data_IF_977601370444
#
_entry.id   IF_977601370444
#
_cell.length_a   1.000
_cell.length_b   1.000
_cell.length_c   1.000
_cell.angle_alpha   90.00
_cell.angle_beta   90.00
_cell.angle_gamma   90.00
#
_symmetry.space_group_name_H-M   'P 1'
#
loop_
_entity.id
_entity.type
_entity.pdbx_description
1 polymer ?
#
# COMPACT_ATOMS: atom_id res chain seq x y z
N UNK A 1 -11.25 8.55 0.55
CA UNK A 1 -10.39 7.16 0.65
C UNK A 1 -9.44 7.11 1.15
N UNK A 2 -9.30 6.01 2.36
CA UNK A 2 -7.95 5.56 3.22
C UNK A 2 -7.24 4.35 2.09
N UNK A 3 -5.96 4.26 1.48
CA UNK A 3 -5.25 3.50 0.66
C UNK A 3 -4.28 2.92 1.17
N UNK A 4 -4.03 1.82 0.90
CA UNK A 4 -2.56 0.78 1.05
C UNK A 4 -2.25 0.78 0.18
N UNK A 5 -0.70 0.83 -0.08
CA UNK A 5 0.06 0.70 -1.76
C UNK A 5 1.15 -0.31 -1.28
N UNK A 6 0.95 -1.51 -1.52
CA UNK A 6 1.98 -2.57 -1.51
C UNK A 6 3.23 -2.57 -2.40
N UNK A 7 4.02 -2.57 -1.68
CA UNK A 7 5.56 -1.99 -2.53
C UNK A 7 6.78 -1.17 -2.35
N UNK A 8 7.75 -1.31 -3.15
CA UNK A 8 8.55 -0.50 -2.91
C UNK A 8 9.52 -0.21 -4.53
N UNK A 9 9.40 -0.38 -5.53
CA UNK A 9 9.99 0.10 -6.84
C UNK A 9 9.24 0.77 -7.33
N UNK A 10 9.81 0.97 -8.93
CA UNK A 10 9.45 2.65 -9.21
C UNK A 10 7.77 2.19 -9.65
N UNK A 11 7.37 0.94 -9.80
CA UNK A 11 6.09 1.02 -10.42
C UNK A 11 5.14 1.92 -9.23
N UNK A 12 5.82 1.11 -8.41
CA UNK A 12 4.56 1.53 -6.65
C UNK A 12 4.71 3.35 -6.64
N UNK A 13 6.01 3.51 -6.57
CA UNK A 13 6.21 4.96 -7.27
C UNK A 13 5.55 5.98 -7.49
N UNK A 14 5.22 5.00 -9.30
CA UNK A 14 4.32 6.01 -10.51
C UNK A 14 2.83 5.74 -10.26
N UNK A 15 2.31 4.23 -9.35
CA UNK A 15 1.05 4.39 -8.73
C UNK A 15 0.93 5.45 -7.50
N UNK A 16 1.71 5.77 -6.72
CA UNK A 16 1.78 6.57 -5.48
C UNK A 16 1.70 8.13 -6.04
N UNK A 17 2.15 8.56 -7.01
CA UNK A 17 1.66 9.57 -7.67
C UNK A 17 0.47 9.96 -8.40
N UNK A 18 0.14 9.02 -8.98
CA UNK A 18 -1.01 9.31 -9.70
C UNK A 18 -2.44 9.00 -8.60
N UNK A 19 -2.03 8.19 -7.69
CA UNK A 19 -2.84 8.05 -6.66
C UNK A 19 -3.10 9.02 -5.48
N UNK A 20 -2.01 10.09 -5.30
CA UNK A 20 -2.16 11.39 -4.61
C UNK A 20 -2.86 12.21 -5.09
N UNK A 21 -3.14 12.18 -6.65
CA UNK A 21 -3.64 13.04 -7.17
C UNK A 21 -5.10 13.37 -7.23
N UNK A 22 -5.95 12.20 -6.33
CA UNK A 22 -7.20 11.96 -6.87
C UNK A 22 -8.01 12.35 -6.03
N UNK A 23 -8.77 13.63 -6.25
CA UNK A 23 -9.86 14.16 -4.64
C UNK A 23 -10.43 13.70 -3.85
N UNK A 24 -10.68 11.75 -4.44
CA UNK A 24 -10.92 10.70 -3.67
C UNK A 24 -10.48 10.25 -2.71
N UNK A 25 -8.40 10.45 -2.39
CA UNK A 25 -8.45 10.15 -1.78
C UNK A 25 -7.72 11.00 -0.60
N UNK A 26 -8.24 10.76 0.48
CA UNK A 26 -8.00 11.22 2.02
C UNK A 26 -6.32 11.01 2.83
N UNK A 27 -5.93 9.50 2.75
CA UNK A 27 -4.83 9.43 3.31
C UNK A 27 -4.40 7.98 2.25
N UNK A 28 -2.82 8.04 1.77
CA UNK A 28 -2.52 7.35 1.21
C UNK A 28 -0.83 6.54 2.11
N UNK A 29 -0.69 5.38 1.96
CA UNK A 29 0.24 4.83 2.76
C UNK A 29 0.83 3.68 1.82
N UNK A 30 2.00 3.19 1.80
CA UNK A 30 3.13 2.71 1.07
C UNK A 30 3.85 1.59 1.85
N UNK A 31 3.98 0.28 1.52
CA UNK A 31 4.80 -0.41 2.58
C UNK A 31 5.30 -1.45 1.58
N UNK A 32 6.69 -1.54 1.76
CA UNK A 32 7.58 -0.67 2.82
C UNK A 32 7.44 0.79 2.11
N UNK A 33 7.40 1.16 0.79
CA UNK A 33 7.66 2.04 0.05
C UNK A 33 9.30 2.37 -0.14
N UNK A 34 9.55 3.61 -0.48
CA UNK A 34 10.87 4.14 -0.65
C UNK A 34 10.74 5.97 -0.35
N UNK A 35 11.94 6.20 -0.40
CA UNK A 35 12.45 8.23 -0.49
C UNK A 35 11.86 8.96 -1.51
N UNK A 36 11.94 8.15 -2.75
CA UNK A 36 10.70 8.91 -3.83
C UNK A 36 9.19 8.78 -3.41
N UNK A 37 8.81 7.79 -3.08
CA UNK A 37 7.53 6.94 -2.88
C UNK A 37 6.72 8.40 -1.17
N UNK A 38 8.16 8.41 -0.13
CA UNK A 38 7.71 9.63 0.63
C UNK A 38 6.96 10.88 0.18
N UNK A 39 7.58 11.00 -1.10
CA UNK A 39 7.56 12.51 -1.09
C UNK A 39 5.30 12.49 -1.63
N UNK A 40 4.79 11.43 -1.65
CA UNK A 40 3.25 11.05 -2.68
C UNK A 40 2.35 10.47 -1.44
N UNK A 41 2.95 9.63 -0.22
CA UNK A 41 2.44 8.36 0.28
C UNK A 41 3.03 8.29 1.84
N UNK A 42 2.67 8.25 2.80
CA UNK A 42 3.35 7.90 4.00
C UNK A 42 4.03 6.03 4.02
N UNK A 43 5.22 6.50 4.02
CA UNK A 43 5.99 5.30 3.83
C UNK A 43 5.82 4.57 5.33
N UNK A 44 5.26 3.33 5.62
CA UNK A 44 5.20 2.62 6.79
C UNK A 44 5.75 1.27 6.78
N UNK A 45 6.53 0.87 7.70
CA UNK A 45 7.34 -0.86 8.07
C UNK A 45 6.18 -1.19 8.51
N UNK A 46 6.27 -2.31 7.08
CA UNK A 46 5.09 -3.03 6.70
C UNK A 46 5.64 -4.36 6.10
N UNK A 47 5.68 -5.89 6.51
CA UNK A 47 6.30 -6.93 5.66
C UNK A 47 4.81 -7.85 4.77
N UNK A 48 4.80 -7.32 3.98
CA UNK A 48 4.07 -7.52 2.72
C UNK A 48 3.74 -9.22 2.94
N UNK A 49 4.62 -10.17 2.75
CA UNK A 49 4.83 -11.50 3.23
C UNK A 49 3.73 -11.63 4.65
N UNK A 50 3.70 -10.47 5.09
CA UNK A 50 2.72 -11.02 6.59
C UNK A 50 1.45 -10.56 6.45
N UNK A 51 0.78 -11.28 5.89
CA UNK A 51 -0.89 -10.83 5.32
C UNK A 51 -1.32 -10.42 7.11
N UNK A 52 -1.18 -11.31 7.98
CA UNK A 52 -1.65 -11.01 8.95
C UNK A 52 -1.42 -9.41 9.47
N UNK A 53 -0.60 -9.40 9.52
CA UNK A 53 0.20 -7.42 9.56
C UNK A 53 -0.74 -6.58 8.97
N UNK A 54 -0.57 -7.26 7.99
CA UNK A 54 -1.37 -6.31 6.65
C UNK A 54 -2.76 -6.15 7.03
N UNK A 55 -3.51 -7.19 7.23
CA UNK A 55 -4.74 -6.80 7.70
C UNK A 55 -4.82 -6.29 8.72
N UNK A 56 -4.18 -6.54 9.91
CA UNK A 56 -4.10 -5.66 11.26
C UNK A 56 -3.88 -4.20 10.76
N UNK A 57 -3.13 -3.91 9.77
CA UNK A 57 -2.85 -2.44 9.63
C UNK A 57 -3.81 -1.66 8.83
N UNK A 58 -4.46 -2.37 8.10
CA UNK A 58 -5.88 -2.32 7.01
C UNK A 58 -7.15 -1.66 8.19
N UNK A 59 -7.09 -3.07 9.01
CA UNK A 59 -8.07 -2.58 10.13
C UNK A 59 -8.07 -1.18 11.02
N UNK A 60 -6.70 -1.29 11.97
CA UNK A 60 -6.55 -0.26 12.88
C UNK A 60 -6.47 1.08 12.00
N UNK A 61 -6.37 1.01 10.71
CA UNK A 61 -6.17 2.92 9.99
C UNK A 61 -7.35 2.38 9.01
N UNK A 62 -8.41 2.04 9.24
CA UNK A 62 -9.55 1.99 8.35
C UNK A 62 -9.12 2.01 6.66
N UNK A 63 -8.43 1.23 6.18
CA UNK A 63 -8.07 1.28 5.21
C UNK A 63 -8.88 0.66 4.09
N UNK A 64 -10.02 1.56 3.02
CA UNK A 64 -11.05 0.91 2.53
C UNK A 64 -10.43 0.49 1.22
N UNK A 65 -9.29 0.62 0.79
CA UNK A 65 -8.90 0.03 -0.66
C UNK A 65 -7.33 -0.41 -0.45
N UNK A 66 -6.96 -1.53 -1.19
CA UNK A 66 -5.71 -2.15 -0.71
C UNK A 66 -4.97 -2.23 -2.19
N UNK A 67 -3.73 -1.51 -2.70
CA UNK A 67 -3.01 -1.58 -4.51
C UNK A 67 -1.59 -2.22 -3.80
N UNK A 68 -2.04 -3.80 -4.71
CA UNK A 68 -0.96 -4.82 -4.67
C UNK A 68 -0.45 -4.19 -5.85
N UNK A 69 1.17 -4.23 -5.80
CA UNK A 69 2.38 -3.68 -6.77
C UNK A 69 3.28 -4.99 -7.08
N UNK A 70 3.89 -5.69 -6.12
CA UNK A 70 4.79 -6.60 -6.32
C UNK A 70 3.93 -8.00 -6.44
N UNK A 71 4.42 -8.82 -7.32
CA UNK A 71 3.96 -10.15 -7.94
C UNK A 71 4.05 -11.49 -6.46
N UNK A 72 5.11 -11.09 -5.76
CA UNK A 72 5.29 -11.98 -4.17
C UNK A 72 3.63 -12.09 -3.41
N UNK A 73 3.72 -11.02 -2.77
CA UNK A 73 2.36 -11.41 -2.15
C UNK A 73 0.83 -11.65 -3.13
N UNK A 74 0.91 -11.16 -4.39
CA UNK A 74 -0.18 -11.81 -5.22
C UNK A 74 -0.23 -13.09 -5.35
N UNK A 75 0.73 -13.74 -5.76
CA UNK A 75 1.19 -15.59 -5.98
C UNK A 75 1.33 -16.19 -4.35
N UNK A 76 1.33 -15.53 -3.00
CA UNK A 76 1.09 -16.05 -1.75
C UNK A 76 -0.57 -16.03 -1.78
N UNK A 77 -1.12 -15.35 -2.22
CA UNK A 77 -3.16 -15.32 -1.98
C UNK A 77 -3.04 -14.10 -0.81
N UNK A 78 -2.56 -13.02 -0.97
CA UNK A 78 -2.85 -12.08 -0.37
C UNK A 78 -4.32 -11.25 -0.42
N UNK A 79 -4.45 -11.40 -1.61
CA UNK A 79 -5.95 -10.67 -2.09
C UNK A 79 -6.76 -11.54 -1.38
N UNK A 80 -6.83 -12.64 -1.42
CA UNK A 80 -7.93 -13.75 -0.95
C UNK A 80 -8.33 -14.03 0.59
N UNK A 81 -6.82 -13.09 1.38
CA UNK A 81 -6.91 -13.26 2.78
C UNK A 81 -7.39 -11.72 3.00
N UNK A 82 -7.48 -10.51 2.30
CA UNK A 82 -7.59 -9.35 2.83
C UNK A 82 -9.65 -8.86 3.08
#
# INVERSE_FOLDING_TARGET
MNILLLGSGGREHALAWKLSSSPLVTKLWCAPGNAGIAQEAECVALDTADHAAVISFCRDNAVEFVVVGPEAPLAAGIVDDL
#
